data_IF_815610331818
#
_entry.id   IF_815610331818
#
_cell.length_a   1.000
_cell.length_b   1.000
_cell.length_c   1.000
_cell.angle_alpha   90.00
_cell.angle_beta   90.00
_cell.angle_gamma   90.00
#
_symmetry.space_group_name_H-M   'P 1'
#
loop_
_entity.id
_entity.type
_entity.pdbx_description
1 polymer ?
#
# COMPACT_ATOMS: atom_id res chain seq x y z
N UNK A 1 0.24 20.64 15.68
CA UNK A 1 1.41 19.45 15.77
C UNK A 1 2.69 20.51 15.65
N UNK A 2 3.64 19.50 16.21
CA UNK A 2 5.00 19.82 15.98
C UNK A 2 5.13 19.69 14.49
N UNK A 3 5.36 21.35 13.53
CA UNK A 3 6.19 21.52 12.48
C UNK A 3 7.12 20.75 11.75
N UNK A 4 7.00 19.96 10.69
CA UNK A 4 8.61 19.09 10.54
C UNK A 4 9.51 20.09 9.93
N UNK A 5 10.86 19.80 10.28
CA UNK A 5 12.08 19.56 9.33
C UNK A 5 12.14 20.07 8.83
N UNK A 6 12.40 20.79 7.26
CA UNK A 6 13.11 19.75 6.16
C UNK A 6 14.42 19.96 6.29
N UNK A 7 14.89 18.82 6.33
CA UNK A 7 16.17 18.34 5.96
C UNK A 7 17.19 18.31 4.81
N UNK A 8 16.11 17.88 3.95
CA UNK A 8 16.86 18.00 2.23
C UNK A 8 15.45 18.40 1.49
N UNK A 9 16.07 18.91 0.26
CA UNK A 9 15.17 19.00 -0.78
C UNK A 9 15.53 19.16 -2.43
N UNK A 10 15.23 18.43 -2.73
CA UNK A 10 15.37 18.87 -4.51
C UNK A 10 13.87 19.17 -5.33
N UNK A 11 14.04 18.89 -6.67
CA UNK A 11 12.81 18.83 -7.51
C UNK A 11 12.10 17.45 -7.45
N UNK A 12 12.60 16.37 -7.07
CA UNK A 12 12.22 15.28 -7.02
C UNK A 12 11.72 14.63 -5.86
N UNK A 13 12.34 14.61 -4.73
CA UNK A 13 12.40 14.21 -3.52
C UNK A 13 12.88 15.26 -2.10
N UNK A 14 11.96 14.97 -1.11
CA UNK A 14 12.37 15.85 0.09
C UNK A 14 11.86 14.70 1.34
N UNK A 15 13.24 15.68 2.42
CA UNK A 15 12.65 14.41 3.62
C UNK A 15 12.75 15.52 4.59
N UNK A 16 11.28 15.22 5.48
CA UNK A 16 11.13 16.08 6.46
C UNK A 16 11.54 14.87 7.84
N UNK A 17 11.65 16.03 8.67
CA UNK A 17 12.04 14.83 10.20
C UNK A 17 10.94 15.81 11.37
N UNK A 18 10.44 14.89 11.82
CA UNK A 18 9.84 15.34 13.17
C UNK A 18 10.92 14.79 14.80
N UNK A 19 11.00 15.65 15.54
CA UNK A 19 11.70 15.46 16.87
C UNK A 19 10.72 13.48 17.33
N UNK A 20 11.21 13.31 18.27
CA UNK A 20 10.66 12.01 18.83
C UNK A 20 9.80 12.91 20.62
N UNK A 21 8.28 13.08 20.87
CA UNK A 21 7.66 13.75 21.26
C UNK A 21 8.54 13.91 22.70
N UNK A 22 8.90 12.98 23.37
CA UNK A 22 10.02 13.26 24.67
C UNK A 22 11.46 13.80 24.41
N UNK A 23 11.66 14.57 23.14
CA UNK A 23 12.93 15.07 23.17
C UNK A 23 14.35 14.18 23.29
N UNK A 24 13.78 12.78 23.20
CA UNK A 24 15.18 11.84 23.05
C UNK A 24 15.37 11.60 21.67
N UNK A 25 16.77 11.86 21.38
CA UNK A 25 17.69 11.47 20.44
C UNK A 25 18.45 10.59 19.84
N UNK A 26 18.32 10.04 18.33
CA UNK A 26 19.63 9.39 18.07
C UNK A 26 19.84 7.85 18.39
N UNK A 27 18.53 7.52 19.22
CA UNK A 27 18.30 6.00 19.58
C UNK A 27 17.93 5.34 18.41
N UNK A 28 16.42 5.75 18.02
CA UNK A 28 15.75 5.33 16.89
C UNK A 28 15.00 5.83 15.99
N UNK A 29 14.84 5.84 14.71
CA UNK A 29 14.96 6.65 13.49
C UNK A 29 13.26 5.79 12.97
N UNK A 30 12.49 5.82 12.76
CA UNK A 30 11.40 5.69 11.44
C UNK A 30 11.18 6.67 9.96
N UNK A 31 12.00 5.75 9.44
CA UNK A 31 12.29 6.40 7.71
C UNK A 31 10.73 5.94 7.16
N UNK A 32 10.01 6.75 6.85
CA UNK A 32 8.93 6.39 5.62
C UNK A 32 8.79 7.13 4.56
N UNK A 33 8.90 5.88 3.65
CA UNK A 33 8.54 6.11 1.70
C UNK A 33 7.16 6.41 1.40
N UNK A 34 6.52 7.77 1.34
CA UNK A 34 5.83 7.81 0.39
C UNK A 34 5.58 7.20 -0.49
N UNK A 35 3.72 6.68 -0.07
CA UNK A 35 3.37 5.63 -1.65
C UNK A 35 2.78 6.56 -2.66
N UNK A 36 2.80 6.18 -4.05
CA UNK A 36 2.49 6.58 -5.19
C UNK A 36 0.76 7.24 -5.05
N UNK A 37 0.59 8.44 -5.50
CA UNK A 37 -0.92 8.92 -5.62
C UNK A 37 -1.31 9.00 -6.84
N UNK A 38 -2.00 9.55 -7.14
CA UNK A 38 -2.66 9.66 -8.89
C UNK A 38 -2.43 11.37 -9.29
N UNK A 39 -1.81 11.56 -10.36
CA UNK A 39 -1.14 13.00 -10.71
C UNK A 39 -0.86 13.45 -9.96
N UNK A 40 0.81 12.73 -9.15
CA UNK A 40 1.70 13.20 -8.71
C UNK A 40 2.63 13.94 -9.50
N UNK A 41 2.04 15.55 -9.47
CA UNK A 41 3.42 16.36 -9.80
C UNK A 41 4.15 17.74 -9.24
N UNK A 42 3.94 17.50 -8.00
CA UNK A 42 4.45 18.59 -6.73
C UNK A 42 4.54 17.24 -5.33
N UNK A 43 4.79 17.89 -4.54
CA UNK A 43 4.88 17.63 -2.84
C UNK A 43 3.69 17.85 -2.73
N UNK A 44 2.79 16.53 -1.81
CA UNK A 44 1.57 16.56 -1.05
C UNK A 44 2.04 17.34 -0.06
N UNK A 45 1.32 18.07 1.05
CA UNK A 45 1.32 18.65 2.07
C UNK A 45 2.16 17.96 3.50
N UNK A 46 3.10 18.30 4.36
CA UNK A 46 3.82 17.37 5.34
C UNK A 46 2.63 17.13 6.07
N UNK A 47 2.88 15.83 6.16
CA UNK A 47 2.01 15.18 6.81
C UNK A 47 2.76 14.08 7.69
N UNK A 48 2.42 13.86 9.04
CA UNK A 48 3.26 12.86 9.86
C UNK A 48 2.46 11.13 9.45
N UNK A 49 3.77 10.43 9.59
CA UNK A 49 2.96 9.11 8.90
C UNK A 49 2.54 8.37 9.83
N UNK A 50 1.10 7.88 9.72
CA UNK A 50 0.01 7.16 10.42
C UNK A 50 0.85 6.05 11.03
N UNK A 51 1.64 5.65 10.05
CA UNK A 51 2.64 4.52 10.53
C UNK A 51 3.52 4.81 12.48
N UNK A 52 4.09 6.06 12.54
CA UNK A 52 4.66 6.36 13.61
C UNK A 52 3.69 6.22 14.26
N UNK A 53 2.24 6.49 14.66
CA UNK A 53 1.41 6.44 15.22
C UNK A 53 1.51 7.19 16.83
N UNK A 54 1.20 6.41 17.93
CA UNK A 54 1.91 7.25 19.50
C UNK A 54 2.99 6.89 19.87
N UNK A 55 4.36 6.30 19.17
CA UNK A 55 5.95 5.79 19.30
C UNK A 55 6.06 7.08 19.45
N UNK A 56 7.16 6.76 20.65
CA UNK A 56 8.04 7.92 20.90
C UNK A 56 9.49 7.43 20.36
N UNK A 57 9.28 8.00 18.93
CA UNK A 57 10.53 8.13 17.91
C UNK A 57 10.70 9.23 17.28
N UNK A 58 11.81 9.12 16.44
CA UNK A 58 11.98 10.30 15.73
C UNK A 58 11.43 9.70 14.18
N UNK A 59 11.06 10.51 13.55
CA UNK A 59 10.42 10.09 11.94
C UNK A 59 10.84 10.97 11.04
N UNK A 60 11.23 10.47 10.10
CA UNK A 60 11.61 11.21 8.70
C UNK A 60 10.75 10.67 7.25
N UNK A 61 9.97 11.21 6.82
CA UNK A 61 8.97 11.32 5.91
C UNK A 61 10.08 11.64 4.34
N UNK A 62 10.17 10.52 3.83
CA UNK A 62 10.64 10.53 2.55
C UNK A 62 9.83 10.45 1.27
N UNK A 63 9.52 11.84 1.00
CA UNK A 63 8.06 12.12 -0.11
C UNK A 63 9.01 12.91 -1.22
N UNK A 64 8.02 11.94 -2.27
CA UNK A 64 8.24 12.11 -3.82
C UNK A 64 7.09 13.68 -4.58
N UNK A 65 7.59 14.19 -5.33
CA UNK A 65 7.22 15.05 -6.42
C UNK A 65 6.29 14.24 -7.48
N UNK A 66 6.57 12.94 -7.71
CA UNK A 66 6.25 12.08 -8.64
C UNK A 66 6.07 10.91 -8.76
N UNK A 67 5.65 10.11 -9.55
CA UNK A 67 5.37 8.67 -9.39
C UNK A 67 5.96 8.05 -10.23
N UNK A 68 7.35 8.04 -9.57
CA UNK A 68 8.71 7.53 -9.97
C UNK A 68 9.43 6.47 -9.90
N UNK A 69 8.53 5.94 -8.40
CA UNK A 69 9.22 4.62 -8.22
C UNK A 69 10.45 4.73 -7.45
N UNK A 70 10.67 6.20 -6.81
CA UNK A 70 12.30 7.07 -6.39
C UNK A 70 13.34 7.08 -7.30
N UNK A 71 13.51 6.42 -8.75
CA UNK A 71 14.10 6.22 -10.16
C UNK A 71 14.08 7.39 -10.49
N UNK A 72 15.19 8.39 -10.59
CA UNK A 72 15.16 9.58 -11.42
C UNK A 72 16.92 10.39 -11.36
N UNK A 73 17.03 11.28 -12.02
CA UNK A 73 18.36 11.87 -11.94
C UNK A 73 19.13 11.72 -10.71
N UNK A 74 18.17 11.80 -9.50
CA UNK A 74 18.30 12.63 -8.46
C UNK A 74 18.38 11.45 -7.22
N UNK A 75 18.24 10.04 -7.59
CA UNK A 75 18.53 8.85 -6.99
C UNK A 75 19.71 8.76 -6.03
N UNK A 76 20.96 9.14 -6.57
CA UNK A 76 22.12 9.34 -5.90
C UNK A 76 22.19 10.22 -4.54
N UNK A 77 21.88 11.28 -4.94
CA UNK A 77 21.58 12.46 -4.43
C UNK A 77 20.52 12.36 -3.29
N UNK A 78 19.63 10.95 -3.06
CA UNK A 78 18.64 11.04 -1.97
C UNK A 78 19.57 10.07 -1.01
N UNK A 79 20.15 8.52 -1.61
CA UNK A 79 20.99 8.01 -1.62
C UNK A 79 22.10 8.55 -0.14
N UNK A 80 22.74 9.38 -1.01
CA UNK A 80 23.66 10.08 0.00
C UNK A 80 22.87 11.14 1.20
N UNK A 81 22.04 11.82 0.91
CA UNK A 81 20.99 12.44 2.10
C UNK A 81 20.95 11.62 2.87
N UNK A 82 20.43 10.23 2.54
CA UNK A 82 19.74 9.09 3.89
C UNK A 82 21.11 8.75 4.71
N UNK A 83 22.09 8.35 4.10
CA UNK A 83 23.42 8.13 4.32
C UNK A 83 23.25 9.36 5.67
N UNK A 84 23.55 10.49 5.07
CA UNK A 84 23.98 11.65 5.79
C UNK A 84 23.11 11.92 7.25
N UNK A 85 22.58 11.74 6.68
CA UNK A 85 21.30 11.59 7.89
C UNK A 85 20.86 10.61 8.73
N UNK A 86 21.45 9.69 8.79
CA UNK A 86 21.06 8.15 9.07
C UNK A 86 22.09 7.93 9.92
N UNK A 87 22.98 8.08 9.89
CA UNK A 87 24.81 7.43 10.37
C UNK A 87 24.22 7.58 11.69
N UNK A 88 23.75 8.81 12.47
CA UNK A 88 23.48 8.81 14.11
C UNK A 88 22.77 7.68 14.71
N UNK A 89 22.12 6.87 13.72
CA UNK A 89 20.94 6.54 14.31
C UNK A 89 21.56 5.04 14.77
N UNK A 90 21.26 4.50 16.29
CA UNK A 90 21.86 3.19 16.58
C UNK A 90 20.62 2.29 15.90
N UNK A 91 19.47 2.77 15.52
CA UNK A 91 17.95 1.62 15.26
C UNK A 91 17.52 2.22 14.35
N UNK A 92 17.90 2.34 12.57
CA UNK A 92 16.57 2.32 11.32
C UNK A 92 15.64 1.78 11.20
N UNK A 93 14.55 1.99 11.09
CA UNK A 93 13.65 0.86 10.34
C UNK A 93 13.17 2.12 9.65
N UNK A 94 12.71 1.09 8.26
CA UNK A 94 12.33 1.77 7.16
C UNK A 94 10.78 1.28 7.12
N UNK A 95 9.61 2.26 6.27
CA UNK A 95 8.48 1.48 6.15
C UNK A 95 8.18 2.31 4.81
N UNK A 96 7.29 1.52 4.33
CA UNK A 96 6.94 2.36 2.96
C UNK A 96 5.93 0.94 2.35
N UNK A 97 4.59 1.50 1.43
CA UNK A 97 3.73 0.98 0.78
C UNK A 97 3.79 0.92 -0.65
N UNK A 98 3.37 -0.12 -1.37
CA UNK A 98 3.67 -0.43 -2.52
C UNK A 98 5.00 0.21 -3.34
N UNK A 99 5.29 1.48 -4.53
CA UNK A 99 6.06 2.50 -4.86
C UNK A 99 6.85 2.86 -3.57
N UNK A 100 6.18 2.97 -2.52
CA UNK A 100 7.02 3.45 -1.20
C UNK A 100 7.78 2.08 -0.21
N UNK A 101 7.33 1.19 -0.80
CA UNK A 101 7.73 -0.56 -0.28
C UNK A 101 9.26 -1.04 -1.26
N UNK A 102 8.75 -0.76 -1.93
CA UNK A 102 10.36 -0.58 -3.20
C UNK A 102 11.17 0.48 -2.53
N UNK A 103 10.86 1.66 -2.62
CA UNK A 103 12.19 2.44 -2.24
C UNK A 103 12.87 2.42 -0.92
N UNK A 104 11.96 1.73 0.34
CA UNK A 104 12.34 1.11 1.07
C UNK A 104 13.79 0.09 1.68
N UNK A 105 13.09 -0.91 0.80
CA UNK A 105 13.88 -2.06 0.37
C UNK A 105 15.65 -1.54 -0.65
N UNK A 106 15.42 -0.55 -1.46
CA UNK A 106 15.75 -0.38 -2.17
C UNK A 106 17.31 0.57 -1.93
N UNK A 107 17.02 1.79 -1.14
CA UNK A 107 17.45 2.67 0.00
C UNK A 107 18.03 1.75 1.25
N UNK A 108 17.89 0.98 1.93
CA UNK A 108 17.74 0.29 3.18
C UNK A 108 19.71 0.05 3.34
N UNK A 109 20.11 0.31 2.19
CA UNK A 109 21.76 0.36 2.73
C UNK A 109 21.95 1.52 2.95
N UNK A 110 21.56 2.62 2.02
CA UNK A 110 21.93 4.24 2.31
C UNK A 110 21.32 4.66 3.50
N UNK A 111 20.29 3.99 3.80
CA UNK A 111 19.48 4.51 5.38
C UNK A 111 20.52 3.81 6.88
N UNK A 112 21.06 3.20 6.37
CA UNK A 112 21.64 2.25 7.49
C UNK A 112 20.12 1.28 8.36
N UNK A 113 19.70 0.67 8.02
CA UNK A 113 18.08 0.34 8.17
C UNK A 113 18.59 -0.85 8.62
N UNK A 114 18.32 -1.33 9.71
CA UNK A 114 17.97 -2.71 10.36
C UNK A 114 16.99 -3.17 10.31
N UNK A 115 15.69 -2.73 9.94
CA UNK A 115 14.51 -3.72 9.82
C UNK A 115 13.44 -2.28 8.75
N UNK A 116 12.81 -3.64 7.98
CA UNK A 116 11.90 -2.99 6.84
C UNK A 116 10.40 -3.79 7.19
N UNK A 117 9.67 -2.35 7.20
CA UNK A 117 7.99 -3.26 7.16
C UNK A 117 7.69 -2.73 5.63
N UNK A 118 7.49 -3.68 4.70
CA UNK A 118 7.53 -3.53 3.18
C UNK A 118 6.12 -4.05 3.06
N UNK A 119 5.15 -3.57 2.89
CA UNK A 119 3.42 -3.37 2.92
C UNK A 119 3.06 -3.37 1.43
N UNK A 120 2.47 -4.71 0.32
CA UNK A 120 2.15 -4.58 -0.77
C UNK A 120 3.31 -4.15 -1.75
N UNK A 121 4.68 -4.87 -1.59
CA UNK A 121 5.47 -4.13 -2.49
C UNK A 121 5.32 -4.36 -3.98
N UNK A 122 6.14 -3.45 -4.17
CA UNK A 122 6.72 -4.11 -6.18
C UNK A 122 8.02 -4.11 -5.77
N UNK A 123 8.09 -4.99 -6.26
CA UNK A 123 9.55 -5.64 -6.39
C UNK A 123 10.94 -4.62 -7.75
N UNK A 124 9.69 -4.88 -8.79
CA UNK A 124 9.74 -3.63 -9.93
C UNK A 124 8.39 -3.76 -10.67
N UNK A 125 8.88 -2.79 -11.44
CA UNK A 125 7.29 -2.38 -12.90
C UNK A 125 7.79 -2.93 -13.76
N UNK A 126 9.37 -2.88 -14.44
CA UNK A 126 9.83 -3.32 -15.51
C UNK A 126 9.29 -4.61 -16.22
N UNK A 127 9.26 -4.24 -17.33
CA UNK A 127 8.07 -5.43 -18.08
C UNK A 127 9.03 -6.63 -18.27
N UNK A 128 10.53 -6.76 -18.11
CA UNK A 128 11.35 -7.45 -17.77
C UNK A 128 11.44 -8.33 -16.76
N UNK A 129 11.17 -7.53 -15.72
CA UNK A 129 10.89 -8.45 -14.21
C UNK A 129 10.06 -8.66 -13.83
N UNK A 130 8.76 -8.37 -14.39
CA UNK A 130 8.04 -7.93 -13.50
C UNK A 130 6.58 -8.42 -14.66
N UNK A 131 7.02 -9.19 -15.81
CA UNK A 131 5.67 -9.11 -16.81
C UNK A 131 4.42 -9.96 -16.28
N UNK A 132 4.49 -9.98 -15.28
CA UNK A 132 2.99 -10.64 -14.63
C UNK A 132 2.28 -9.58 -13.95
N UNK A 133 2.80 -8.39 -14.34
CA UNK A 133 1.81 -7.15 -13.36
C UNK A 133 1.86 -6.03 -14.84
N UNK A 134 0.81 -6.77 -16.11
CA UNK A 134 0.91 -5.63 -16.94
C UNK A 134 0.43 -4.41 -16.82
N UNK A 135 -0.11 -4.19 -16.29
CA UNK A 135 -0.85 -2.92 -15.17
C UNK A 135 -0.39 -1.70 -15.32
N UNK A 136 1.14 -1.53 -14.59
CA UNK A 136 2.03 -0.77 -14.27
C UNK A 136 3.25 -0.66 -15.63
N UNK A 137 3.40 -1.66 -16.70
CA UNK A 137 4.25 -1.12 -17.77
C UNK A 137 3.88 0.36 -18.19
N UNK A 138 2.76 0.57 -18.33
CA UNK A 138 2.72 1.91 -18.77
C UNK A 138 3.41 3.38 -17.96
N UNK A 139 3.22 2.95 -16.17
CA UNK A 139 3.83 4.04 -15.49
C UNK A 139 5.99 3.45 -15.74
N UNK A 140 6.17 2.10 -16.00
CA UNK A 140 7.68 2.05 -15.94
C UNK A 140 7.92 2.96 -17.00
N UNK A 141 6.93 2.98 -18.79
CA UNK A 141 7.49 3.50 -19.73
C UNK A 141 7.33 5.39 -19.75
N UNK A 142 6.67 5.76 -18.35
CA UNK A 142 6.71 6.99 -17.85
C UNK A 142 8.01 7.46 -16.88
N UNK A 143 8.50 6.60 -16.17
CA UNK A 143 9.77 6.42 -15.34
C UNK A 143 10.95 7.30 -16.76
N UNK A 144 10.77 6.23 -17.62
CA UNK A 144 11.80 6.37 -18.69
C UNK A 144 13.36 6.28 -19.06
N UNK A 145 13.96 4.86 -17.62
CA UNK A 145 14.64 4.64 -17.19
C UNK A 145 15.12 3.44 -16.65
N UNK A 146 16.17 2.64 -16.72
CA UNK A 146 16.03 1.97 -16.31
C UNK A 146 15.98 1.50 -14.56
N UNK A 147 15.03 0.42 -13.84
CA UNK A 147 14.66 0.47 -12.44
C UNK A 147 15.60 -0.64 -11.85
N UNK A 148 16.33 -0.15 -11.19
CA UNK A 148 17.29 -0.96 -10.32
C UNK A 148 16.76 -2.26 -9.45
N UNK A 149 17.16 -3.32 -9.29
CA UNK A 149 16.64 -4.01 -8.36
C UNK A 149 17.12 -3.56 -7.21
N UNK A 150 15.98 -3.97 -6.24
CA UNK A 150 16.08 -3.41 -4.57
C UNK A 150 17.44 -4.36 -4.18
N UNK A 151 17.84 -5.44 -4.34
CA UNK A 151 19.11 -5.80 -4.46
C UNK A 151 20.63 -5.59 -4.53
N UNK A 152 20.18 -4.57 -5.73
CA UNK A 152 21.89 -3.81 -6.43
C UNK A 152 22.01 -2.84 -5.16
N UNK A 153 21.14 -2.55 -4.96
CA UNK A 153 21.58 -0.94 -3.82
C UNK A 153 21.16 -1.32 -2.52
N UNK A 154 19.86 -2.18 -1.82
CA UNK A 154 19.54 -2.14 -0.91
C UNK A 154 20.73 -3.17 -0.26
N UNK A 155 20.37 -3.31 1.32
CA UNK A 155 20.36 -4.31 2.36
C UNK A 155 20.03 -5.12 1.97
N UNK A 156 20.49 -6.38 1.53
CA UNK A 156 19.76 -7.79 1.81
C UNK A 156 19.71 -8.50 2.76
N UNK A 157 20.34 -8.08 4.24
CA UNK A 157 20.41 -8.61 5.80
C UNK A 157 19.14 -7.88 6.69
N UNK A 158 18.59 -7.11 5.94
CA UNK A 158 17.44 -6.25 7.06
C UNK A 158 16.83 -7.45 7.24
N UNK A 159 15.77 -7.07 8.10
CA UNK A 159 15.32 -8.28 9.02
C UNK A 159 13.45 -7.40 9.23
N UNK A 160 12.34 -8.11 9.34
CA UNK A 160 10.95 -7.23 9.23
C UNK A 160 10.38 -7.81 8.47
N UNK A 161 9.31 -7.08 8.16
CA UNK A 161 7.66 -7.86 7.76
C UNK A 161 7.75 -7.84 6.17
N UNK A 162 7.23 -8.52 5.50
CA UNK A 162 6.85 -8.70 4.00
C UNK A 162 5.45 -8.94 4.12
N UNK A 163 4.18 -7.78 3.82
CA UNK A 163 3.18 -8.39 4.47
C UNK A 163 2.03 -7.81 2.88
N UNK A 164 1.77 -8.80 2.30
CA UNK A 164 0.98 -8.71 0.79
C UNK A 164 -0.14 -9.42 0.99
N UNK A 165 -0.97 -9.32 0.23
CA UNK A 165 -2.34 -10.03 -0.46
C UNK A 165 -1.93 -11.33 -1.11
N UNK A 166 -2.35 -12.49 -0.94
CA UNK A 166 -2.11 -13.52 -1.62
C UNK A 166 -3.17 -13.83 -2.18
N UNK A 167 -4.09 -13.33 -2.66
CA UNK A 167 -5.63 -13.13 -3.51
C UNK A 167 -5.09 -12.35 -4.64
N UNK A 168 -4.23 -11.62 -4.68
CA UNK A 168 -4.18 -10.32 -5.83
C UNK A 168 -2.54 -10.80 -6.28
N UNK A 169 -2.52 -11.38 -7.53
CA UNK A 169 -1.67 -12.12 -8.44
C UNK A 169 -0.25 -11.28 -8.31
N UNK A 170 -0.55 -10.31 -9.10
CA UNK A 170 0.56 -9.22 -8.79
C UNK A 170 1.70 -9.43 -7.21
N UNK A 171 0.86 -9.23 -6.59
CA UNK A 171 1.30 -8.93 -5.02
C UNK A 171 2.01 -10.02 -4.45
N UNK A 172 1.68 -11.41 -4.91
CA UNK A 172 1.95 -12.63 -4.43
C UNK A 172 3.00 -13.01 -5.23
N UNK A 173 3.31 -12.53 -6.52
CA UNK A 173 4.54 -12.85 -7.51
C UNK A 173 5.94 -11.59 -7.07
N UNK A 174 5.35 -10.44 -6.88
CA UNK A 174 6.61 -9.65 -6.66
C UNK A 174 7.23 -10.17 -4.49
N UNK A 175 6.16 -10.27 -3.53
CA UNK A 175 6.67 -10.77 -2.83
C UNK A 175 7.83 -12.20 -2.46
N UNK A 176 7.16 -12.92 -3.67
CA UNK A 176 8.13 -14.29 -3.94
C UNK A 176 9.70 -13.72 -4.60
N UNK A 177 9.77 -12.56 -5.24
CA UNK A 177 10.77 -11.97 -5.85
C UNK A 177 11.80 -11.34 -4.76
N UNK A 178 10.88 -11.04 -3.72
CA UNK A 178 11.33 -10.17 -2.33
C UNK A 178 11.91 -11.33 -1.23
N UNK A 179 11.12 -11.58 -1.08
CA UNK A 179 11.40 -13.11 -0.39
C UNK A 179 12.67 -13.79 -0.73
N UNK A 180 12.97 -14.07 -1.74
CA UNK A 180 14.03 -15.07 -2.50
C UNK A 180 15.36 -13.69 -2.29
N UNK A 181 15.39 -12.55 -2.71
CA UNK A 181 16.38 -11.86 -2.17
C UNK A 181 16.49 -11.14 -1.39
N UNK A 182 15.94 -11.34 -0.19
CA UNK A 182 15.75 -10.42 1.92
C UNK A 182 15.39 -11.69 2.22
N UNK A 183 16.02 -12.99 2.39
CA UNK A 183 15.86 -14.28 2.68
C UNK A 183 15.37 -13.61 4.36
N UNK A 184 15.83 -12.85 5.18
CA UNK A 184 15.65 -12.50 6.17
C UNK A 184 14.38 -11.18 7.06
N UNK A 185 13.92 -11.28 5.76
CA UNK A 185 11.58 -10.55 6.04
C UNK A 185 11.56 -11.86 6.20
N UNK A 186 10.27 -11.42 7.01
CA UNK A 186 9.19 -12.57 7.41
C UNK A 186 8.07 -12.25 6.55
N UNK A 187 7.58 -13.34 5.76
CA UNK A 187 6.41 -13.46 4.82
C UNK A 187 5.42 -13.33 5.91
N UNK A 188 4.06 -12.62 5.22
CA UNK A 188 2.94 -12.52 6.36
C UNK A 188 1.98 -11.78 4.91
N UNK A 189 1.31 -13.27 4.33
CA UNK A 189 -0.31 -12.97 3.92
C UNK A 189 -1.05 -12.97 4.79
N UNK A 190 -2.17 -11.60 4.01
CA UNK A 190 -2.86 -11.57 4.72
C UNK A 190 -4.16 -11.41 3.21
N UNK A 191 -4.66 -12.55 2.76
CA UNK A 191 -6.20 -12.97 2.10
C UNK A 191 -6.61 -11.83 2.26
N UNK A 192 -7.56 -11.23 1.34
CA UNK A 192 -8.18 -10.36 0.95
C UNK A 192 -8.38 -8.99 1.50
N UNK A 193 -6.74 -8.65 2.11
CA UNK A 193 -6.52 -7.52 2.93
C UNK A 193 -6.60 -6.46 1.74
N UNK A 194 -6.42 -6.53 0.28
CA UNK A 194 -6.10 -6.03 -0.40
C UNK A 194 -4.71 -5.33 -1.05
N UNK A 195 -4.40 -3.89 -1.37
CA UNK A 195 -3.63 -3.45 -1.80
C UNK A 195 -3.81 -1.94 -1.70
N UNK A 196 -3.28 -1.47 -0.14
CA UNK A 196 -2.58 -2.38 0.72
C UNK A 196 -3.03 -4.11 1.20
N UNK A 197 -1.86 -4.77 1.47
CA UNK A 197 -2.51 -5.85 2.12
C UNK A 197 -3.33 -5.35 3.71
N UNK A 198 -2.57 -4.46 4.19
CA UNK A 198 -2.85 -4.13 5.75
C UNK A 198 -4.70 -3.49 5.30
N UNK A 199 -5.59 -3.48 4.65
CA UNK A 199 -6.33 -2.96 4.67
C UNK A 199 -7.54 -3.33 5.54
N UNK A 200 -7.85 -4.53 6.17
CA UNK A 200 -8.54 -5.10 7.04
C UNK A 200 -8.49 -4.61 8.43
N UNK A 201 -6.94 -4.36 8.33
CA UNK A 201 -6.06 -3.89 10.08
C UNK A 201 -6.44 -2.43 9.88
N UNK A 202 -6.33 -2.38 8.99
CA UNK A 202 -6.63 -0.44 8.81
C UNK A 202 -7.75 -0.12 9.60
N UNK A 203 -9.14 -0.90 8.84
CA UNK A 203 -10.64 -0.40 9.01
C UNK A 203 -10.54 -0.55 10.76
N UNK A 204 -10.02 -1.72 11.15
CA UNK A 204 -9.91 -2.17 12.54
C UNK A 204 -9.05 -1.24 13.39
N UNK A 205 -8.52 -0.20 12.77
CA UNK A 205 -7.33 0.74 13.70
C UNK A 205 -5.95 0.11 14.18
N UNK A 206 -5.64 -1.36 13.58
CA UNK A 206 -4.64 -2.09 14.01
C UNK A 206 -3.52 -2.15 13.50
N UNK A 207 -2.93 -0.97 12.16
CA UNK A 207 -1.96 -0.84 11.60
C UNK A 207 -1.39 -0.43 12.60
N UNK A 208 -1.20 0.50 13.75
CA UNK A 208 -0.15 0.55 14.96
C UNK A 208 0.92 -0.28 15.59
N UNK A 209 -0.26 -1.34 15.84
CA UNK A 209 -0.04 -2.64 16.37
C UNK A 209 1.42 -3.75 15.56
N UNK A 210 1.16 -3.63 14.57
CA UNK A 210 2.04 -4.37 13.39
C UNK A 210 3.22 -3.36 13.56
N UNK A 211 3.40 -1.99 13.14
CA UNK A 211 4.41 -1.06 13.03
C UNK A 211 5.07 -1.20 14.67
N UNK A 212 4.15 -1.63 15.67
CA UNK A 212 5.19 -1.36 16.77
C UNK A 212 5.82 -2.65 16.88
N UNK A 213 5.33 -3.62 16.69
CA UNK A 213 6.01 -4.72 16.61
C UNK A 213 7.35 -4.91 15.22
N UNK A 214 7.57 -4.33 14.28
CA UNK A 214 8.41 -3.96 12.95
C UNK A 214 9.98 -2.76 14.81
N UNK A 215 9.07 -2.04 14.87
CA UNK A 215 10.03 -0.68 15.79
C UNK A 215 10.66 -1.35 16.60
N UNK A 216 9.88 -2.50 17.72
CA UNK A 216 10.19 -2.99 18.81
C UNK A 216 10.94 -4.21 18.57
N UNK A 217 11.43 -4.44 17.61
CA UNK A 217 12.04 -5.57 17.00
C UNK A 217 11.18 -6.89 17.04
N UNK A 218 9.89 -7.06 18.30
CA UNK A 218 9.24 -8.36 17.68
C UNK A 218 8.25 -8.52 16.87
N UNK A 219 9.30 -9.29 16.24
CA UNK A 219 8.50 -9.35 14.76
C UNK A 219 8.04 -11.09 14.32
N UNK A 220 6.38 -10.86 15.19
CA UNK A 220 5.97 -12.03 14.44
C UNK A 220 4.23 -12.46 13.59
N UNK A 221 5.34 -12.59 12.53
CA UNK A 221 4.01 -12.43 11.34
C UNK A 221 3.20 -13.68 11.85
N UNK A 222 2.91 -14.78 12.73
CA UNK A 222 2.11 -15.35 13.14
C UNK A 222 1.05 -14.59 14.02
N UNK A 223 1.28 -13.79 14.90
CA UNK A 223 0.48 -13.00 15.43
C UNK A 223 -0.48 -11.98 14.39
N UNK A 224 0.86 -11.20 13.70
CA UNK A 224 -0.49 -10.52 12.17
C UNK A 224 -1.72 -11.42 11.44
N UNK A 225 -1.06 -12.46 11.69
CA UNK A 225 -1.96 -12.97 11.12
C UNK A 225 -3.23 -13.58 11.46
N UNK A 226 -3.30 -13.80 12.78
CA UNK A 226 -3.40 -13.95 13.74
C UNK A 226 -4.43 -12.50 14.27
N UNK A 227 -3.87 -11.43 14.40
CA UNK A 227 -4.85 -10.57 14.33
C UNK A 227 -5.93 -9.97 13.00
N UNK A 228 -5.25 -10.40 11.92
CA UNK A 228 -5.62 -10.18 10.54
C UNK A 228 -7.04 -11.26 10.44
N UNK A 229 -7.22 -11.97 11.49
CA UNK A 229 -8.44 -13.39 11.18
C UNK A 229 -9.44 -12.87 12.10
N UNK A 230 -8.83 -12.52 13.57
CA UNK A 230 -9.93 -11.67 14.23
C UNK A 230 -10.72 -10.35 13.82
N UNK A 231 -10.12 -9.47 13.00
CA UNK A 231 -10.55 -8.18 12.66
C UNK A 231 -11.26 -8.71 11.37
N UNK A 232 -10.85 -9.33 10.28
CA UNK A 232 -10.88 -9.20 8.86
C UNK A 232 -13.01 -9.06 8.58
N UNK A 233 -13.04 -9.77 9.40
CA UNK A 233 -15.22 -9.62 9.50
C UNK A 233 -15.68 -8.53 10.01
N UNK A 234 -14.42 -7.83 10.38
CA UNK A 234 -15.52 -6.29 10.55
C UNK A 234 -15.29 -5.19 9.37
N UNK A 235 -14.25 -5.68 8.29
CA UNK A 235 -13.79 -4.51 7.47
C UNK A 235 -14.77 -5.27 6.17
N UNK A 236 -15.79 -3.62 5.62
CA UNK A 236 -16.42 -3.95 4.38
C UNK A 236 -15.57 -4.23 3.17
N UNK A 237 -14.30 -3.85 3.20
CA UNK A 237 -13.28 -3.97 1.94
C UNK A 237 -13.22 -5.14 2.20
N UNK A 238 -12.70 -6.26 3.31
CA UNK A 238 -12.57 -7.58 3.39
C UNK A 238 -13.90 -8.33 2.68
N UNK A 239 -14.68 -7.90 3.36
CA UNK A 239 -16.03 -8.70 2.66
C UNK A 239 -16.26 -8.20 1.16
N UNK A 240 -16.38 -7.30 0.82
CA UNK A 240 -16.21 -7.02 -0.84
C UNK A 240 -14.95 -8.04 -1.55
N UNK A 241 -14.06 -8.14 -1.29
CA UNK A 241 -13.25 -9.21 -1.62
C UNK A 241 -13.47 -10.83 -1.63
N UNK A 242 -13.85 -10.79 -0.66
CA UNK A 242 -13.77 -12.02 -0.51
C UNK A 242 -15.20 -13.01 -1.30
N UNK A 243 -16.37 -11.48 -1.24
CA UNK A 243 -17.25 -11.87 -1.94
C UNK A 243 -16.95 -11.74 -3.54
N UNK A 244 -16.46 -11.02 -4.39
CA UNK A 244 -16.10 -11.27 -5.43
C UNK A 244 -14.60 -12.10 -5.67
N UNK A 245 -14.44 -12.54 -4.94
CA UNK A 245 -13.45 -13.99 -5.06
C UNK A 245 -14.42 -15.01 -4.93
N UNK A 246 -15.29 -14.85 -4.18
CA UNK A 246 -16.35 -15.91 -4.12
C UNK A 246 -17.20 -16.27 -5.23
N UNK A 247 -17.56 -15.24 -6.19
CA UNK A 247 -18.37 -15.06 -7.47
C UNK A 247 -18.54 -15.67 -8.40
N UNK A 248 -17.18 -15.56 -8.52
CA UNK A 248 -16.33 -16.75 -9.92
C UNK A 248 -16.85 -18.32 -9.50
N UNK A 249 -16.59 -18.51 -8.45
CA UNK A 249 -16.90 -20.00 -7.91
C UNK A 249 -18.63 -20.23 -7.45
N UNK A 250 -18.68 -19.66 -6.78
CA UNK A 250 -19.71 -19.73 -5.92
C UNK A 250 -21.03 -18.91 -6.15
N UNK A 251 -21.72 -18.19 -7.01
CA UNK A 251 -22.35 -17.36 -7.76
C UNK A 251 -23.79 -17.16 -6.72
N UNK A 252 -24.09 -18.50 -6.70
CA UNK A 252 -25.45 -18.65 -5.68
C UNK A 252 -24.95 -18.44 -4.23
N UNK A 253 -24.35 -18.10 -4.10
CA UNK A 253 -23.68 -17.71 -2.37
C UNK A 253 -23.24 -16.42 -1.96
N UNK A 254 -22.43 -15.93 -3.31
CA UNK A 254 -22.21 -14.81 -3.26
C UNK A 254 -23.05 -13.77 -4.09
N UNK A 255 -24.44 -13.89 -4.24
CA UNK A 255 -25.50 -13.10 -4.51
C UNK A 255 -26.30 -12.33 -3.61
N UNK A 256 -25.94 -13.15 -2.01
CA UNK A 256 -26.61 -12.69 -0.98
C UNK A 256 -25.97 -11.46 -0.60
N UNK A 257 -24.76 -11.79 -0.79
CA UNK A 257 -23.62 -10.85 -0.15
C UNK A 257 -23.25 -9.92 -0.53
N UNK A 258 -23.62 -10.01 -2.44
CA UNK A 258 -23.50 -9.03 -3.25
C UNK A 258 -24.43 -7.54 -2.85
N UNK A 259 -25.98 -8.38 -2.60
CA UNK A 259 -26.88 -7.63 -2.79
C UNK A 259 -26.73 -7.02 -0.69
N UNK A 260 -26.62 -7.39 -0.05
CA UNK A 260 -26.23 -7.00 1.11
C UNK A 260 -25.35 -5.90 1.37
N UNK A 261 -23.88 -5.81 0.47
CA UNK A 261 -23.38 -4.76 0.35
C UNK A 261 -23.51 -3.79 -0.39
N UNK A 262 -24.61 -3.52 -1.09
CA UNK A 262 -25.40 -2.29 -2.17
C UNK A 262 -26.11 -1.46 -1.03
N UNK A 263 -26.77 -2.63 -0.48
CA UNK A 263 -27.66 -1.95 0.31
C UNK A 263 -27.47 -1.34 1.90
N UNK A 264 -26.16 -2.18 2.21
CA UNK A 264 -26.05 -1.61 3.82
C UNK A 264 -25.44 0.00 3.36
N UNK A 265 -26.40 0.98 4.30
CA UNK A 265 -26.19 2.79 3.74
C UNK A 265 -24.43 2.96 4.93
N UNK A 266 -23.92 1.75 5.71
CA UNK A 266 -22.89 1.62 6.38
C UNK A 266 -21.55 1.68 5.44
N UNK A 267 -21.85 1.03 4.35
CA UNK A 267 -20.72 0.38 3.25
C UNK A 267 -20.16 1.86 2.69
N UNK A 268 -19.22 2.18 2.72
CA UNK A 268 -18.64 2.78 1.28
C UNK A 268 -19.05 3.35 0.00
N UNK A 269 -19.36 4.52 -0.60
CA UNK A 269 -19.85 4.67 -1.77
C UNK A 269 -19.25 3.32 -2.99
N UNK A 270 -17.89 3.59 -3.16
CA UNK A 270 -17.36 2.74 -3.64
C UNK A 270 -17.15 1.09 -4.05
N UNK A 271 -17.68 0.86 -2.63
CA UNK A 271 -17.67 -0.33 -2.01
C UNK A 271 -18.85 -0.97 -2.73
N UNK A 272 -20.26 -0.12 -2.11
CA UNK A 272 -21.66 -0.17 -2.73
C UNK A 272 -21.49 -0.30 -4.52
N UNK A 273 -20.64 0.70 -4.83
CA UNK A 273 -20.74 0.55 -6.42
C UNK A 273 -20.16 -1.08 -6.69
N UNK A 274 -18.75 -1.10 -6.44
CA UNK A 274 -18.12 -2.39 -6.70
C UNK A 274 -19.26 -3.77 -6.95
N UNK A 275 -19.49 -3.78 -5.65
CA UNK A 275 -21.10 -4.37 -5.79
C UNK A 275 -21.72 -4.92 -6.80
N UNK A 276 -22.58 -3.71 -6.74
CA UNK A 276 -23.29 -3.29 -8.02
C UNK A 276 -23.28 -3.73 -9.29
N UNK A 277 -21.83 -3.49 -10.00
CA UNK A 277 -21.02 -4.12 -11.10
C UNK A 277 -21.19 -5.09 -11.17
N UNK A 278 -20.83 -5.98 -10.01
CA UNK A 278 -20.44 -7.43 -10.10
C UNK A 278 -21.76 -8.02 -10.02
N UNK A 279 -22.59 -7.38 -9.61
CA UNK A 279 -24.11 -8.37 -9.72
C UNK A 279 -24.89 -7.83 -11.34
N UNK A 280 -24.39 -6.86 -11.91
CA UNK A 280 -24.61 -6.41 -12.99
C UNK A 280 -23.76 -7.89 -13.77
N UNK A 281 -22.78 -7.92 -13.68
CA UNK A 281 -21.95 -9.10 -14.73
C UNK A 281 -21.94 -10.38 -14.39
N UNK A 282 -22.99 -10.44 -13.20
CA UNK A 282 -23.50 -11.87 -12.58
C UNK A 282 -24.74 -11.85 -13.12
N UNK A 283 -25.22 -11.09 -13.60
CA UNK A 283 -26.77 -10.87 -14.88
C UNK A 283 -28.01 -10.96 -13.17
N UNK A 284 -27.92 -10.48 -12.35
CA UNK A 284 -28.40 -11.08 -10.73
C UNK A 284 -29.69 -9.98 -11.15
N UNK A 285 -30.76 -10.70 -10.63
CA UNK A 285 -32.54 -10.02 -10.38
C UNK A 285 -31.79 -8.82 -9.69
N UNK A 286 -32.56 -7.60 -10.22
CA UNK A 286 -33.00 -6.46 -9.35
C UNK A 286 -31.13 -5.47 -9.50
N UNK A 287 -30.04 -5.96 -9.98
CA UNK A 287 -28.66 -5.51 -9.79
C UNK A 287 -28.92 -4.11 -10.60
N UNK A 288 -29.59 -3.47 -11.24
CA UNK A 288 -29.68 -2.36 -12.00
C UNK A 288 -30.30 -1.16 -11.14
N UNK A 289 -31.72 -2.20 -10.48
CA UNK A 289 -32.52 -1.08 -9.60
C UNK A 289 -31.53 -0.55 -8.70
N UNK A 290 -30.61 -1.22 -8.29
CA UNK A 290 -29.96 -1.14 -7.03
C UNK A 290 -28.78 -0.54 -7.16
N UNK A 291 -28.29 -0.05 -8.55
CA UNK A 291 -27.11 1.07 -9.24
C UNK A 291 -28.11 2.11 -9.46
N UNK A 292 -29.22 2.27 -9.92
CA UNK A 292 -29.87 3.62 -9.93
C UNK A 292 -29.71 4.14 -8.33
N UNK A 293 -30.76 3.22 -7.50
CA UNK A 293 -30.74 3.78 -5.94
C UNK A 293 -29.37 4.08 -5.66
N UNK A 294 -28.45 3.74 -6.19
CA UNK A 294 -27.21 4.45 -5.30
C UNK A 294 -26.80 5.05 -6.01
N UNK A 295 -26.94 5.80 -7.08
CA UNK A 295 -26.69 6.91 -7.78
C UNK A 295 -27.58 8.21 -7.03
N UNK A 296 -28.74 7.73 -7.36
CA UNK A 296 -29.64 8.29 -6.32
C UNK A 296 -29.08 9.08 -4.96
N UNK A 297 -28.49 7.89 -3.91
CA UNK A 297 -28.11 8.11 -2.95
C UNK A 297 -26.82 9.01 -2.93
N UNK A 298 -25.77 8.92 -3.65
CA UNK A 298 -24.84 9.66 -3.53
C UNK A 298 -24.42 11.12 -4.53
N UNK A 299 -24.78 12.12 -4.10
CA UNK A 299 -24.86 13.55 -4.60
C UNK A 299 -23.79 13.26 -5.07
N UNK A 300 -23.19 13.78 -6.30
CA UNK A 300 -21.85 14.10 -7.54
C UNK A 300 -21.03 12.89 -7.41
N UNK A 301 -21.08 11.71 -7.68
CA UNK A 301 -20.60 10.48 -8.11
C UNK A 301 -18.82 10.59 -8.86
N UNK A 302 -18.21 10.27 -8.34
CA UNK A 302 -16.82 10.89 -9.01
C UNK A 302 -17.08 10.53 -10.41
N UNK A 303 -16.59 11.19 -11.46
CA UNK A 303 -16.30 11.18 -13.03
C UNK A 303 -16.02 9.71 -13.58
N UNK A 304 -15.18 8.90 -13.11
CA UNK A 304 -14.42 7.20 -13.09
C UNK A 304 -15.54 6.61 -12.89
N UNK A 305 -16.65 6.51 -12.32
CA UNK A 305 -17.54 5.75 -12.09
C UNK A 305 -18.42 5.82 -13.26
N UNK A 306 -18.71 6.32 -13.70
CA UNK A 306 -19.02 6.42 -15.50
C UNK A 306 -18.61 5.66 -16.58
N UNK A 307 -17.22 5.66 -16.29
CA UNK A 307 -17.02 4.58 -17.37
C UNK A 307 -16.64 3.29 -16.77
N UNK A 308 -16.70 3.07 -15.50
CA UNK A 308 -16.79 1.97 -15.10
C UNK A 308 -18.32 1.29 -15.30
N UNK A 309 -19.01 1.70 -15.30
CA UNK A 309 -20.69 1.44 -14.83
C UNK A 309 -20.52 1.25 -16.41
N UNK A 310 -20.58 2.05 -17.48
CA UNK A 310 -20.71 1.87 -19.24
C UNK A 310 -19.92 0.45 -19.68
N UNK A 311 -18.80 0.39 -19.01
CA UNK A 311 -18.04 -0.94 -19.93
C UNK A 311 -19.06 -1.93 -18.85
N UNK A 312 -19.42 -2.05 -17.69
CA UNK A 312 -20.12 -3.18 -17.13
C UNK A 312 -21.75 -3.48 -17.96
N UNK A 313 -22.12 -2.23 -18.34
CA UNK A 313 -23.69 -2.38 -19.28
C UNK A 313 -23.40 -3.08 -20.19
N UNK A 314 -22.27 -2.24 -21.34
CA UNK A 314 -21.33 -2.56 -22.22
C UNK A 314 -21.74 -3.94 -22.81
N UNK A 315 -21.04 -4.88 -22.01
CA UNK A 315 -20.46 -5.94 -21.64
C UNK A 315 -21.67 -7.27 -21.33
N UNK A 316 -22.81 -6.92 -20.98
CA UNK A 316 -24.40 -7.21 -20.63
C UNK A 316 -24.93 -7.40 -21.50
N UNK A 317 -24.81 -6.86 -23.17
CA UNK A 317 -25.89 -6.90 -24.04
C UNK A 317 -27.01 -4.88 -23.92
N UNK A 318 -26.14 -4.08 -23.74
CA UNK A 318 -26.80 -2.95 -23.06
C UNK A 318 -28.02 -2.67 -23.70
N UNK A 319 -29.02 -1.99 -23.30
CA UNK A 319 -30.67 -1.68 -23.70
C UNK A 319 -30.23 -1.24 -25.25
#
# INVERSE_FOLDING_TARGET
MIEPRQLYADRRHRILHWPAPSGTTGQRLLVTFEHGRDGMRRFGPPTWPKLAGRHDLEVMAVQTARRDWYVSYRSGALAEALSQLTEGYRDVVLSGFSMGAYAALLYSRAAHARRVLAVSPQYSIDPAVAPFDPMRHRKFRLIGRPMPLPQEMGDTQVTGLLIYDPTIAPDRQHAALIAAHFPRLSPCALPYGGHPATGALNDAGAVGTVTGMVIEAAIDAGAVRALHRKLRSQSGRYRLRLTMAASTRHPARAAPALRQIVEDPQAEAEQRLEAAIQMIDLQLPGAFDLLSQLLEDVPDPPQRWMGRITRAIDRNGGF
#
